data_IF_776769069750
#
_entry.id   IF_776769069750
#
_cell.length_a   1.000
_cell.length_b   1.000
_cell.length_c   1.000
_cell.angle_alpha   90.00
_cell.angle_beta   90.00
_cell.angle_gamma   90.00
#
_symmetry.space_group_name_H-M   'P 1'
#
loop_
_entity.id
_entity.type
_entity.pdbx_description
1 polymer ?
#
# COMPACT_ATOMS: atom_id res chain seq x y z
N UNK A 1 -6.53 -35.76 3.84
CA UNK A 1 -6.98 -34.87 3.13
C UNK A 1 -6.52 -33.35 4.01
N UNK A 2 -5.76 -33.16 3.73
CA UNK A 2 -4.67 -31.80 4.61
C UNK A 2 -3.88 -30.72 3.33
N UNK A 3 -4.76 -29.98 2.41
CA UNK A 3 -3.34 -29.36 1.49
C UNK A 3 -4.71 -27.82 1.46
N UNK A 4 -5.23 -27.12 2.17
CA UNK A 4 -5.92 -26.12 2.46
C UNK A 4 -5.40 -25.35 3.29
N UNK A 5 -4.32 -25.35 4.38
CA UNK A 5 -3.70 -24.62 5.31
C UNK A 5 -2.60 -23.53 4.88
N UNK A 6 -1.85 -24.38 4.04
CA UNK A 6 -0.88 -23.55 2.68
C UNK A 6 -1.52 -23.04 1.73
N UNK A 7 -2.28 -22.89 1.33
CA UNK A 7 -3.03 -22.29 0.24
C UNK A 7 -3.70 -20.71 0.52
N UNK A 8 -4.17 -20.83 1.65
CA UNK A 8 -4.84 -19.24 2.25
C UNK A 8 -3.18 -18.28 2.99
N UNK A 9 -2.59 -19.41 3.56
CA UNK A 9 -1.48 -18.58 4.32
C UNK A 9 -0.36 -18.02 2.90
N UNK A 10 -0.28 -18.27 2.25
CA UNK A 10 0.45 -18.24 0.72
C UNK A 10 0.06 -16.59 0.18
N UNK A 11 -1.49 -17.01 -0.08
CA UNK A 11 -2.23 -15.52 -0.54
C UNK A 11 -2.85 -14.69 0.57
N UNK A 12 -2.42 -14.65 1.95
CA UNK A 12 -2.69 -13.53 2.93
C UNK A 12 -1.14 -12.80 3.11
N UNK A 13 -0.30 -13.94 2.89
CA UNK A 13 1.28 -13.43 2.45
C UNK A 13 1.63 -12.35 1.31
N UNK A 14 0.68 -12.94 0.26
CA UNK A 14 0.78 -12.17 -1.55
C UNK A 14 0.29 -10.87 -1.05
N UNK A 15 -1.16 -10.90 -0.34
CA UNK A 15 -1.84 -9.68 0.32
C UNK A 15 -0.54 -8.65 0.66
N UNK A 16 -0.29 -8.80 1.82
CA UNK A 16 0.34 -8.70 2.54
C UNK A 16 1.79 -7.32 1.99
N UNK A 17 2.01 -8.58 0.86
CA UNK A 17 3.31 -8.25 0.26
C UNK A 17 3.28 -6.81 -0.76
N UNK A 18 1.74 -7.27 -1.58
CA UNK A 18 1.53 -6.09 -2.59
C UNK A 18 0.99 -4.95 -1.49
N UNK A 19 0.49 -4.89 -0.60
CA UNK A 19 0.03 -3.52 0.07
C UNK A 19 0.84 -3.07 1.05
N UNK A 20 2.20 -3.85 1.55
CA UNK A 20 3.70 -3.43 2.10
C UNK A 20 4.49 -2.59 1.11
N UNK A 21 4.28 -2.73 -0.61
CA UNK A 21 5.05 -1.71 -1.34
C UNK A 21 3.84 -0.83 -1.70
N UNK A 22 3.00 -1.02 -1.66
CA UNK A 22 2.22 0.63 -1.37
C UNK A 22 1.93 1.34 -0.78
N UNK A 23 2.32 1.05 0.73
CA UNK A 23 3.01 1.81 1.71
C UNK A 23 4.38 2.01 1.76
N UNK A 24 5.04 1.82 1.52
CA UNK A 24 6.40 1.63 1.88
C UNK A 24 7.42 2.39 0.60
N UNK A 25 6.94 2.37 -0.50
CA UNK A 25 7.34 3.05 -1.69
C UNK A 25 7.65 4.35 -1.46
N UNK A 26 6.35 5.07 -1.35
CA UNK A 26 6.06 6.32 -1.01
C UNK A 26 6.92 6.67 0.35
N UNK A 27 6.80 6.38 1.57
CA UNK A 27 7.14 6.69 2.62
C UNK A 27 8.40 7.18 2.44
N UNK A 28 9.60 5.96 2.20
CA UNK A 28 10.73 6.02 1.76
C UNK A 28 10.76 7.06 1.31
N UNK A 29 10.25 6.96 -0.48
CA UNK A 29 10.74 8.01 -1.21
C UNK A 29 10.40 9.91 -0.78
N UNK A 30 9.23 9.71 -0.02
CA UNK A 30 8.81 11.09 0.35
C UNK A 30 9.65 11.40 1.39
N UNK A 31 10.20 10.74 2.63
CA UNK A 31 10.86 10.82 3.62
C UNK A 31 12.53 11.57 3.19
N UNK A 32 13.44 10.53 2.07
CA UNK A 32 14.13 10.84 1.74
C UNK A 32 14.41 12.17 0.88
N UNK A 33 13.10 12.56 0.23
CA UNK A 33 13.12 13.91 -0.59
C UNK A 33 12.70 14.78 0.41
N UNK A 34 12.01 14.88 1.15
CA UNK A 34 11.97 16.02 2.64
C UNK A 34 13.40 16.07 3.34
N UNK A 35 14.00 14.44 4.01
CA UNK A 35 15.30 14.78 4.53
C UNK A 35 16.43 15.43 3.53
N UNK A 36 16.57 15.40 2.47
CA UNK A 36 17.59 15.81 1.59
C UNK A 36 17.00 17.75 1.76
N UNK A 37 15.85 17.82 1.22
CA UNK A 37 14.90 19.50 0.97
C UNK A 37 15.72 19.81 2.54
N UNK A 38 15.43 19.40 3.67
CA UNK A 38 15.76 19.45 5.15
C UNK A 38 16.70 19.95 4.99
N UNK A 39 17.84 19.57 4.55
CA UNK A 39 19.48 19.53 4.92
C UNK A 39 19.38 21.00 4.07
N UNK A 40 19.19 20.76 2.66
CA UNK A 40 19.53 22.03 1.90
C UNK A 40 19.03 23.33 2.63
N UNK A 41 17.91 23.83 2.80
CA UNK A 41 16.82 24.60 3.45
C UNK A 41 17.53 25.20 4.71
N UNK A 42 18.43 24.16 5.27
CA UNK A 42 17.48 24.44 7.04
C UNK A 42 17.06 24.16 7.72
N UNK A 43 15.59 23.83 6.81
CA UNK A 43 14.33 23.73 7.63
C UNK A 43 13.98 22.32 8.98
N UNK A 44 15.15 21.47 9.14
CA UNK A 44 15.34 20.25 9.82
C UNK A 44 14.61 20.67 10.86
N UNK A 45 13.43 19.18 11.40
CA UNK A 45 12.80 18.63 11.02
C UNK A 45 11.45 18.76 10.12
N UNK A 46 11.08 19.92 9.09
CA UNK A 46 9.48 20.13 8.66
C UNK A 46 9.22 19.54 7.16
N UNK A 47 10.07 19.81 6.06
CA UNK A 47 10.00 18.72 5.13
C UNK A 47 9.68 17.50 5.11
N UNK A 48 10.49 16.61 5.95
CA UNK A 48 10.73 15.53 5.97
C UNK A 48 9.20 15.14 6.69
N UNK A 49 8.72 15.52 7.60
CA UNK A 49 7.87 15.48 8.79
C UNK A 49 6.56 15.92 7.48
N UNK A 50 6.19 16.86 6.64
CA UNK A 50 5.45 17.31 5.60
C UNK A 50 5.67 15.95 4.20
N UNK A 51 6.51 15.46 4.17
CA UNK A 51 6.75 14.43 3.11
C UNK A 51 6.05 13.07 3.86
N UNK A 52 5.88 12.51 5.38
CA UNK A 52 5.56 11.53 5.67
C UNK A 52 4.45 12.54 5.56
N UNK A 53 3.75 12.85 5.73
CA UNK A 53 2.10 13.18 5.62
C UNK A 53 1.76 12.81 4.00
N UNK A 54 2.48 13.69 3.56
CA UNK A 54 1.78 13.41 1.71
C UNK A 54 1.88 11.99 1.46
N UNK A 55 2.76 10.83 1.94
CA UNK A 55 2.97 9.70 1.82
C UNK A 55 1.78 8.94 2.51
N UNK A 56 1.46 9.22 3.60
CA UNK A 56 0.23 8.70 4.31
C UNK A 56 -0.92 8.58 3.66
N UNK A 57 -1.23 9.60 2.97
CA UNK A 57 -2.12 10.33 1.98
C UNK A 57 -1.91 9.36 0.79
N UNK A 58 -1.12 9.51 -0.55
CA UNK A 58 -0.51 8.99 -1.11
C UNK A 58 -0.93 7.42 -0.91
N UNK A 59 -0.48 6.47 0.04
CA UNK A 59 -0.61 5.08 0.07
C UNK A 59 -1.87 4.94 0.64
N UNK A 60 -2.81 5.69 1.72
CA UNK A 60 -4.17 5.59 1.92
C UNK A 60 -5.08 5.35 0.37
N UNK A 61 -4.83 6.74 -0.53
CA UNK A 61 -5.59 6.72 -1.88
C UNK A 61 -5.29 5.43 -2.51
N UNK A 62 -4.23 4.85 -2.70
CA UNK A 62 -3.49 3.88 -3.28
C UNK A 62 -4.53 2.43 -2.59
N UNK A 63 -4.26 2.55 -1.55
CA UNK A 63 -4.99 1.19 -0.57
C UNK A 63 -6.41 1.26 -1.05
N UNK A 64 -6.81 2.69 -0.64
CA UNK A 64 -8.40 2.22 -1.53
C UNK A 64 -8.88 1.51 -2.66
N UNK A 65 -8.12 2.18 -3.46
CA UNK A 65 -7.93 2.24 -4.84
C UNK A 65 -8.26 0.46 -5.03
N UNK A 66 -6.70 0.18 -4.64
CA UNK A 66 -6.72 -1.70 -4.38
C UNK A 66 -8.01 -2.36 -3.82
N UNK A 67 -7.66 -2.26 -2.68
CA UNK A 67 -9.33 -2.52 -2.00
C UNK A 67 -10.09 -2.59 -2.91
N UNK A 68 -10.72 -1.73 -3.45
CA UNK A 68 -11.98 -1.51 -4.35
C UNK A 68 -11.62 -2.19 -5.62
N UNK A 69 -10.93 -2.49 -6.12
CA UNK A 69 -10.49 -3.04 -7.37
C UNK A 69 -10.53 -4.86 -6.97
N UNK A 70 -10.19 -4.90 -5.87
CA UNK A 70 -10.12 -6.55 -5.30
C UNK A 70 -11.89 -6.90 -5.03
N UNK A 71 -12.73 -5.51 -4.43
CA UNK A 71 -14.37 -6.15 -4.19
C UNK A 71 -14.97 -6.17 -5.40
N UNK A 72 -14.53 -5.54 -6.38
CA UNK A 72 -15.03 -5.54 -7.72
C UNK A 72 -14.78 -6.69 -8.24
N UNK A 73 -13.57 -7.41 -7.97
CA UNK A 73 -13.69 -8.55 -8.91
C UNK A 73 -13.86 -9.95 -8.08
N UNK A 74 -13.98 -9.90 -6.75
CA UNK A 74 -14.97 -11.04 -6.27
C UNK A 74 -16.46 -11.12 -6.56
N UNK A 75 -16.67 -9.34 -6.60
CA UNK A 75 -18.32 -9.56 -7.21
C UNK A 75 -18.81 -9.84 -8.51
N UNK A 76 -17.32 -9.78 -9.46
CA UNK A 76 -17.82 -9.92 -10.81
C UNK A 76 -16.92 -11.71 -11.08
N UNK A 77 -16.13 -12.61 -10.07
CA UNK A 77 -16.39 -13.63 -10.06
C UNK A 77 -17.72 -14.35 -9.60
N UNK A 78 -18.81 -13.86 -8.57
CA UNK A 78 -19.49 -14.65 -7.74
C UNK A 78 -20.70 -14.53 -9.15
N UNK A 79 -21.02 -13.99 -9.80
CA UNK A 79 -21.81 -13.23 -10.64
C UNK A 79 -21.75 -14.53 -11.96
N UNK A 80 -20.67 -14.91 -12.12
CA UNK A 80 -20.37 -15.35 -13.41
C UNK A 80 -21.19 -17.36 -12.56
N UNK A 81 -20.56 -17.20 -11.61
CA UNK A 81 -20.68 -19.23 -11.88
C UNK A 81 -22.23 -19.05 -11.41
N UNK A 82 -23.23 -18.38 -11.21
CA UNK A 82 -24.26 -18.22 -10.66
C UNK A 82 -25.62 -18.47 -12.21
N UNK A 83 -24.60 -18.24 -13.70
CA UNK A 83 -25.26 -18.97 -14.50
C UNK A 83 -24.88 -19.82 -15.49
#
# INVERSE_FOLDING_TARGET
>A
MEKNGKTGFWQALSLAWEFGYVIAIPIVIFALLGRILDKKFGTSPWLLLAGILISILISSFGLIAKFKKMLKKLESDNRKESK
#
